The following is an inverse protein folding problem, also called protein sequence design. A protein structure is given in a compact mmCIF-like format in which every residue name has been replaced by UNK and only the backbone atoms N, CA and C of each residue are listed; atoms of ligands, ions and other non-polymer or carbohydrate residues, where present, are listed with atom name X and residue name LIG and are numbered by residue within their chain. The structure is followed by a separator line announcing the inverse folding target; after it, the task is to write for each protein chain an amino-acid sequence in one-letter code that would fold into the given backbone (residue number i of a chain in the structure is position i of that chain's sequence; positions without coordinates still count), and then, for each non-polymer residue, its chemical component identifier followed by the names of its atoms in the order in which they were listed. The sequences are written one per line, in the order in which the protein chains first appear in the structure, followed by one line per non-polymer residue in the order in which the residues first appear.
data_IF_065151943492
#
_entry.id   IF_065151943492
#
_cell.length_a   1.000
_cell.length_b   1.000
_cell.length_c   1.000
_cell.angle_alpha   90.00
_cell.angle_beta   90.00
_cell.angle_gamma   90.00
#
_symmetry.space_group_name_H-M   'P 1'
#
loop_
_entity.id
_entity.type
_entity.pdbx_description
1 polymer ?
#
# COMPACT_ATOMS: atom_id res chain seq x y z
N UNK A 1 -30.32 -8.13 46.08
CA UNK A 1 -30.40 -8.93 45.34
C UNK A 1 -30.98 -8.69 43.69
N UNK A 2 -30.45 -7.45 43.23
CA UNK A 2 -30.54 -6.79 41.62
C UNK A 2 -30.25 -7.90 40.64
N UNK A 3 -31.05 -8.54 39.82
CA UNK A 3 -30.78 -9.65 38.58
C UNK A 3 -31.38 -8.61 37.56
N UNK A 4 -30.31 -7.29 37.38
CA UNK A 4 -30.52 -6.77 35.91
C UNK A 4 -29.37 -6.92 34.60
N UNK A 5 -28.52 -7.14 35.72
CA UNK A 5 -27.21 -6.83 34.78
C UNK A 5 -26.90 -7.90 33.42
N UNK A 6 -27.65 -8.92 33.51
CA UNK A 6 -27.33 -9.80 32.14
C UNK A 6 -28.15 -9.67 30.90
N UNK A 7 -28.02 -8.27 30.61
CA UNK A 7 -28.95 -8.25 28.93
C UNK A 7 -27.26 -8.56 28.14
N UNK A 8 -27.59 -9.40 27.15
CA UNK A 8 -25.99 -9.05 26.17
C UNK A 8 -26.27 -8.05 25.53
N UNK A 9 -25.22 -7.63 25.46
CA UNK A 9 -24.98 -5.79 24.30
C UNK A 9 -26.02 -6.19 23.10
N UNK A 10 -26.22 -5.11 22.52
CA UNK A 10 -27.30 -5.47 21.54
C UNK A 10 -26.12 -5.27 20.12
N UNK A 11 -25.97 -6.13 19.18
CA UNK A 11 -25.72 -6.28 18.07
C UNK A 11 -24.93 -4.53 17.62
N UNK A 12 -25.94 -3.98 17.99
CA UNK A 12 -25.58 -2.35 17.51
C UNK A 12 -24.43 -1.90 18.45
N UNK A 13 -24.94 -2.33 19.45
CA UNK A 13 -23.46 -1.79 20.59
C UNK A 13 -22.09 -2.30 20.19
N UNK A 14 -22.47 -3.58 20.10
CA UNK A 14 -21.26 -4.51 19.67
C UNK A 14 -20.74 -3.58 18.69
N UNK A 15 -21.47 -3.57 17.34
CA UNK A 15 -20.80 -2.74 15.96
C UNK A 15 -20.29 -1.37 16.33
N UNK A 16 -20.88 -0.71 17.15
CA UNK A 16 -20.47 0.82 17.74
C UNK A 16 -19.31 0.88 18.39
N UNK A 17 -18.90 -0.58 19.28
CA UNK A 17 -17.78 -0.68 20.02
C UNK A 17 -17.01 -1.13 19.18
N UNK A 18 -16.79 -1.85 18.11
CA UNK A 18 -16.04 -2.51 17.27
C UNK A 18 -15.34 -1.03 16.18
N UNK A 19 -16.44 -0.25 15.75
CA UNK A 19 -16.21 0.46 15.09
C UNK A 19 -15.25 1.75 15.24
N UNK A 20 -15.53 1.91 16.77
CA UNK A 20 -14.38 3.23 17.90
C UNK A 20 -13.31 2.50 17.98
N UNK A 21 -12.70 1.36 17.39
CA UNK A 21 -11.48 0.97 17.11
C UNK A 21 -10.54 2.14 16.22
N UNK A 22 -10.75 3.43 16.33
CA UNK A 22 -9.73 4.28 15.97
C UNK A 22 -8.23 4.04 16.67
N UNK A 23 -7.25 3.24 15.32
CA UNK A 23 -5.78 3.18 15.67
C UNK A 23 -5.64 4.46 16.13
N UNK A 24 -4.68 4.70 17.47
CA UNK A 24 -4.02 6.10 17.70
C UNK A 24 -3.46 5.74 16.09
N UNK A 25 -3.31 7.66 16.14
CA UNK A 25 -2.38 8.11 15.00
C UNK A 25 -0.45 8.06 14.79
N UNK A 26 -0.47 6.62 15.82
CA UNK A 26 1.15 6.07 15.00
C UNK A 26 1.67 6.35 14.03
N UNK A 27 2.55 6.49 13.57
CA UNK A 27 3.69 6.64 12.39
C UNK A 27 3.70 5.07 12.24
N UNK A 28 2.48 5.03 11.23
CA UNK A 28 2.99 3.66 10.46
C UNK A 28 4.50 3.32 10.21
N UNK A 29 5.07 2.36 10.18
CA UNK A 29 6.67 2.14 9.72
C UNK A 29 6.57 2.40 8.75
N UNK A 30 5.88 2.60 7.48
CA UNK A 30 6.28 2.70 5.89
C UNK A 30 6.00 4.57 6.08
N UNK A 31 5.42 5.36 6.94
CA UNK A 31 5.33 7.09 6.93
C UNK A 31 6.36 6.87 7.39
N UNK A 32 7.26 6.19 8.27
CA UNK A 32 8.68 6.50 8.61
C UNK A 32 9.95 6.45 7.93
N UNK A 33 9.49 5.47 7.53
CA UNK A 33 10.37 5.31 6.12
C UNK A 33 10.56 6.23 5.04
N UNK A 34 9.06 6.29 4.50
CA UNK A 34 8.78 6.87 3.22
C UNK A 34 9.03 8.54 3.66
N UNK A 35 8.69 9.15 4.57
CA UNK A 35 8.82 10.63 4.40
C UNK A 35 9.91 11.06 5.89
N UNK A 36 9.54 9.96 6.71
CA UNK A 36 10.83 10.91 8.10
C UNK A 36 12.28 10.41 7.63
N UNK A 37 12.80 9.24 7.36
CA UNK A 37 14.08 8.98 6.86
C UNK A 37 14.43 9.75 5.74
N UNK A 38 14.10 10.32 4.67
CA UNK A 38 14.87 10.96 4.20
C UNK A 38 14.03 12.57 3.85
N UNK A 39 13.36 12.62 4.70
CA UNK A 39 13.39 14.03 5.65
C UNK A 39 14.64 14.61 6.35
N UNK A 40 14.88 13.68 7.16
CA UNK A 40 15.87 13.97 8.13
C UNK A 40 17.43 13.93 7.73
N UNK A 41 17.65 13.39 6.49
CA UNK A 41 18.78 12.96 5.69
C UNK A 41 19.01 14.52 5.10
N UNK A 42 17.65 15.22 4.46
CA UNK A 42 17.92 16.23 3.62
C UNK A 42 17.82 17.61 4.91
N UNK A 43 17.15 17.39 5.69
CA UNK A 43 17.69 18.40 7.13
C UNK A 43 19.10 18.23 7.24
N UNK A 44 19.62 16.96 7.85
CA UNK A 44 20.84 17.33 8.17
C UNK A 44 22.05 17.60 7.27
N UNK A 45 21.82 17.53 6.05
CA UNK A 45 22.89 18.41 5.09
C UNK A 45 22.17 19.36 4.70
N UNK A 46 21.24 20.32 5.18
CA UNK A 46 20.81 21.51 5.41
C UNK A 46 21.38 22.17 6.05
N UNK A 47 21.32 21.30 7.24
CA UNK A 47 22.14 22.10 8.37
C UNK A 47 23.47 22.00 8.34
N UNK A 48 24.33 20.99 7.70
CA UNK A 48 26.03 21.13 7.25
C UNK A 48 26.40 22.15 6.64
N UNK A 49 25.31 22.37 5.69
CA UNK A 49 25.92 24.04 4.52
C UNK A 49 26.03 25.15 5.52
N UNK A 50 24.93 25.53 6.25
CA UNK A 50 24.65 26.61 7.49
C UNK A 50 25.65 26.51 8.27
N UNK A 51 26.11 25.18 9.14
CA UNK A 51 26.97 25.02 10.52
C UNK A 51 28.47 25.20 10.08
N UNK A 52 28.81 24.82 8.78
CA UNK A 52 29.86 24.40 8.34
C UNK A 52 30.17 24.67 7.00
N UNK A 53 30.45 26.42 6.72
CA UNK A 53 30.71 27.15 5.12
C UNK A 53 32.03 26.81 4.82
N UNK A 54 32.75 25.52 4.97
CA UNK A 54 33.96 25.39 4.75
C UNK A 54 33.70 23.85 3.46
N UNK A 55 34.61 23.63 2.64
CA UNK A 55 34.55 22.66 1.68
C UNK A 55 33.98 21.03 2.26
N UNK A 56 34.47 20.79 3.80
CA UNK A 56 33.89 19.86 4.24
C UNK A 56 32.81 19.98 4.49
N UNK A 57 32.08 20.95 5.21
CA UNK A 57 30.37 21.26 5.34
C UNK A 57 29.61 21.15 3.88
N UNK A 58 30.31 21.28 2.68
CA UNK A 58 29.86 21.35 1.32
C UNK A 58 29.72 19.78 0.89
N UNK A 59 30.92 18.99 0.91
CA UNK A 59 30.94 17.49 0.53
C UNK A 59 30.30 16.73 1.44
N UNK A 60 30.18 16.89 2.34
CA UNK A 60 29.28 16.80 3.87
C UNK A 60 27.57 16.62 2.79
N UNK A 61 27.40 17.88 3.02
CA UNK A 61 26.06 18.01 2.48
C UNK A 61 25.09 17.47 1.03
N UNK A 62 26.74 17.03 0.25
CA UNK A 62 25.96 17.03 -1.16
C UNK A 62 25.82 15.12 -1.21
N UNK A 63 27.18 14.48 -0.26
CA UNK A 63 26.27 13.06 0.83
C UNK A 63 25.31 13.11 0.94
N UNK A 64 24.54 13.58 2.09
CA UNK A 64 23.71 13.91 2.76
C UNK A 64 22.65 14.06 1.62
N UNK A 65 22.45 15.19 0.81
CA UNK A 65 21.37 15.15 -0.20
C UNK A 65 21.68 14.40 -1.29
N UNK A 66 22.43 14.13 -1.54
CA UNK A 66 22.69 12.95 -2.45
C UNK A 66 22.02 11.69 -2.40
N UNK A 67 22.27 11.10 -0.98
CA UNK A 67 21.64 10.04 -0.44
C UNK A 67 20.50 10.20 -0.05
N UNK A 68 20.09 10.91 0.34
CA UNK A 68 18.27 11.60 0.41
C UNK A 68 17.82 11.25 -0.75
N UNK A 69 18.03 11.87 -1.61
CA UNK A 69 17.47 11.64 -3.42
C UNK A 69 17.04 10.35 -3.47
N UNK A 70 18.76 9.35 -3.56
CA UNK A 70 18.79 8.31 -3.58
C UNK A 70 17.76 7.18 -3.16
N UNK A 71 17.74 7.29 -1.67
CA UNK A 71 16.59 7.04 -0.97
C UNK A 71 14.85 7.29 -1.50
N UNK A 72 14.77 8.79 -2.01
CA UNK A 72 13.44 8.98 -2.45
C UNK A 72 13.46 8.13 -3.74
N UNK A 73 14.29 8.37 -4.63
CA UNK A 73 13.92 7.59 -5.79
C UNK A 73 13.74 6.47 -5.69
N UNK A 74 14.71 5.07 -5.21
CA UNK A 74 14.78 4.35 -4.72
C UNK A 74 13.03 3.58 -4.25
N UNK A 75 12.08 4.51 -3.24
CA UNK A 75 10.92 4.46 -2.73
C UNK A 75 10.15 4.47 -3.98
N UNK A 76 10.22 5.51 -4.58
CA UNK A 76 9.59 5.71 -6.20
C UNK A 76 9.34 4.38 -6.94
N UNK A 77 10.91 3.81 -7.43
CA UNK A 77 10.82 3.01 -8.22
C UNK A 77 10.32 1.67 -7.57
N UNK A 78 10.47 1.52 -6.18
CA UNK A 78 9.55 0.18 -5.78
C UNK A 78 8.31 0.28 -5.82
N UNK A 79 7.04 1.51 -5.53
CA UNK A 79 6.32 1.45 -5.93
C UNK A 79 5.88 1.29 -7.66
N UNK A 80 6.17 1.60 -8.48
CA UNK A 80 6.42 1.24 -9.84
C UNK A 80 6.44 -0.14 -10.51
N UNK A 81 7.28 -0.85 -9.54
CA UNK A 81 7.63 -2.02 -9.80
C UNK A 81 6.31 -2.86 -9.06
N UNK A 82 5.78 -2.82 -7.82
CA UNK A 82 4.80 -3.30 -6.98
C UNK A 82 3.57 -3.19 -7.97
N UNK A 83 3.02 -1.72 -8.55
CA UNK A 83 1.69 -1.75 -9.44
C UNK A 83 1.98 -2.45 -10.57
N UNK A 84 3.20 -3.09 -11.63
CA UNK A 84 3.42 -4.01 -12.38
C UNK A 84 3.22 -5.15 -12.03
N UNK A 85 3.25 -5.30 -10.57
CA UNK A 85 2.83 -7.03 -9.79
C UNK A 85 1.55 -7.37 -10.45
N UNK A 86 0.49 -6.13 -10.00
CA UNK A 86 -0.74 -6.13 -9.87
C UNK A 86 -1.32 -6.63 -11.66
N UNK A 87 -1.26 -6.07 -12.62
CA UNK A 87 -1.17 -5.52 -14.01
C UNK A 87 -0.52 -6.91 -14.48
N UNK A 88 0.86 -7.56 -13.80
CA UNK A 88 1.05 -8.76 -14.06
C UNK A 88 0.03 -10.16 -13.81
N UNK A 89 -0.08 -9.80 -12.99
CA UNK A 89 -1.29 -11.01 -12.22
C UNK A 89 -2.68 -11.13 -12.49
N UNK A 90 -3.52 -9.91 -13.56
CA UNK A 90 -4.22 -9.32 -14.00
C UNK A 90 -4.24 -10.39 -15.44
N UNK A 91 -3.49 -10.02 -15.94
CA UNK A 91 -3.13 -10.17 -17.53
C UNK A 91 -2.93 -11.76 -17.51
N UNK A 92 -2.20 -12.79 -16.20
CA UNK A 92 -1.66 -13.76 -16.08
C UNK A 92 -3.14 -14.42 -16.26
N UNK A 93 -3.83 -14.42 -15.14
CA UNK A 93 -5.78 -14.52 -15.18
C UNK A 93 -6.25 -14.66 -16.31
N UNK A 94 -5.98 -13.34 -17.01
CA UNK A 94 -6.86 -13.34 -18.65
C UNK A 94 -6.11 -14.09 -19.39
N UNK A 95 -4.75 -14.34 -19.59
CA UNK A 95 -4.53 -15.86 -20.11
C UNK A 95 -4.97 -16.92 -19.93
N UNK A 96 -4.97 -17.46 -18.78
CA UNK A 96 -5.73 -18.63 -17.92
C UNK A 96 -7.22 -18.96 -18.42
N UNK A 97 -7.59 -18.08 -18.43
CA UNK A 97 -9.19 -17.38 -18.70
C UNK A 97 -9.53 -17.82 -20.51
N UNK A 98 -8.53 -17.23 -21.46
CA UNK A 98 -8.34 -17.25 -22.60
C UNK A 98 -8.00 -19.02 -22.94
N UNK A 99 -6.99 -19.56 -22.52
CA UNK A 99 -6.62 -20.94 -22.62
C UNK A 99 -7.72 -21.70 -22.57
N UNK A 100 -8.60 -21.67 -21.19
CA UNK A 100 -9.73 -22.40 -21.26
C UNK A 100 -11.24 -22.50 -21.75
N UNK A 101 -11.41 -21.09 -22.42
CA UNK A 101 -12.94 -20.86 -22.85
C UNK A 101 -12.45 -20.20 -24.40
N UNK A 102 -11.29 -20.15 -24.80
CA UNK A 102 -10.59 -19.56 -25.81
C UNK A 102 -11.29 -18.04 -26.50
N UNK A 103 -11.70 -17.32 -25.15
CA UNK A 103 -11.84 -16.05 -25.65
C UNK A 103 -11.52 -15.61 -24.19
N UNK A 104 -11.06 -14.40 -24.88
CA UNK A 104 -10.58 -12.87 -23.30
C UNK A 104 -11.55 -12.81 -22.51
N UNK A 105 -11.37 -12.68 -21.37
CA UNK A 105 -12.51 -12.03 -20.49
C UNK A 105 -13.23 -11.05 -20.60
N UNK A 106 -12.84 -9.78 -21.64
CA UNK A 106 -13.09 -8.77 -21.75
C UNK A 106 -13.75 -8.63 -22.91
N UNK A 107 -14.33 -9.79 -23.48
CA UNK A 107 -15.01 -10.07 -25.02
C UNK A 107 -15.89 -11.14 -24.39
N UNK A 108 -15.53 -11.87 -23.39
CA UNK A 108 -16.64 -12.43 -23.00
C UNK A 108 -18.21 -12.68 -22.49
N UNK A 109 -19.05 -13.85 -22.77
CA UNK A 109 -20.27 -13.02 -21.98
C UNK A 109 -20.55 -13.20 -20.62
N UNK A 110 -21.44 -12.28 -20.21
CA UNK A 110 -22.18 -12.18 -18.45
C UNK A 110 -22.07 -13.77 -17.77
N UNK A 111 -22.58 -14.77 -18.78
CA UNK A 111 -22.75 -16.01 -18.43
C UNK A 111 -21.78 -16.85 -18.52
N UNK A 112 -20.36 -16.47 -19.09
CA UNK A 112 -19.47 -17.66 -19.19
C UNK A 112 -18.68 -16.87 -18.25
N UNK A 113 -18.32 -15.62 -17.68
CA UNK A 113 -17.54 -14.88 -16.56
C UNK A 113 -17.74 -15.03 -15.34
N UNK A 114 -19.58 -15.80 -14.85
CA UNK A 114 -20.23 -16.37 -13.73
C UNK A 114 -19.62 -17.45 -13.27
N UNK A 115 -19.77 -18.61 -15.00
CA UNK A 115 -19.91 -20.34 -14.57
C UNK A 115 -17.75 -20.03 -14.66
N UNK A 116 -17.06 -19.06 -15.30
CA UNK A 116 -15.73 -19.35 -14.31
C UNK A 116 -15.27 -18.89 -13.16
N UNK A 117 -16.42 -18.11 -12.78
CA UNK A 117 -15.88 -17.41 -11.03
C UNK A 117 -16.51 -18.69 -10.46
N UNK A 118 -17.72 -19.39 -11.16
CA UNK A 118 -17.83 -20.81 -10.06
C UNK A 118 -17.25 -21.90 -9.96
N UNK A 119 -16.01 -21.99 -11.61
CA UNK A 119 -15.79 -23.02 -11.65
C UNK A 119 -14.23 -22.45 -10.38
N UNK A 120 -13.68 -21.31 -9.80
CA UNK A 120 -12.51 -20.55 -9.30
C UNK A 120 -11.77 -20.10 -10.62
N UNK A 121 -11.72 -20.29 -12.03
CA UNK A 121 -10.83 -20.03 -12.69
C UNK A 121 -10.83 -18.28 -12.88
N UNK A 122 -11.49 -17.81 -12.88
CA UNK A 122 -11.61 -16.04 -12.40
C UNK A 122 -11.99 -15.84 -11.74
N UNK A 123 -11.28 -14.84 -11.14
CA UNK A 123 -11.22 -13.97 -9.81
C UNK A 123 -12.24 -12.71 -9.97
N UNK A 124 -13.48 -13.24 -8.60
CA UNK A 124 -14.32 -12.28 -8.22
C UNK A 124 -14.21 -10.52 -8.43
N UNK A 125 -13.02 -10.70 -8.23
CA UNK A 125 -12.17 -9.03 -8.12
C UNK A 125 -12.41 -8.10 -9.45
N UNK A 126 -12.32 -8.73 -10.79
CA UNK A 126 -12.24 -7.88 -11.58
C UNK A 126 -13.46 -7.46 -12.01
N UNK A 127 -14.67 -7.36 -11.27
CA UNK A 127 -16.22 -6.90 -11.76
C UNK A 127 -16.60 -5.52 -11.40
N UNK A 128 -15.39 -4.49 -10.85
CA UNK A 128 -15.14 -3.60 -10.80
C UNK A 128 -15.54 -2.32 -12.12
#
# INVERSE_FOLDING_TARGET
MDRTSDVPPSPASLVTVLADRQEPAVLTPVKIVRFWLPGLIFLIGALMLVTRPDIIGVEGAALMLGGGLGVVVSDRLYRMGLKGEEERDEESDARGFLDRYGVWPDQASPELLERAEREGTWPAAHRA
#
